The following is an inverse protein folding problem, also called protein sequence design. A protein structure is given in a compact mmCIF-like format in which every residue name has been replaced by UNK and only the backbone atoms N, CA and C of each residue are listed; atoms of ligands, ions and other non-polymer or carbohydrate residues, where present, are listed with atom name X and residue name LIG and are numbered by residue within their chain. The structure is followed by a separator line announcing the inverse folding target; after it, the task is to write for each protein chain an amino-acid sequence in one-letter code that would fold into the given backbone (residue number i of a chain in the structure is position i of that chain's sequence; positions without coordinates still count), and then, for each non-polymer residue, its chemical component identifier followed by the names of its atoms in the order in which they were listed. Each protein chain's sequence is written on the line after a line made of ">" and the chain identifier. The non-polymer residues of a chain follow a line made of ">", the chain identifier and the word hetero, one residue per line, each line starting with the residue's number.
data_IF_268288265740
#
_entry.id   IF_268288265740
#
_cell.length_a   1.000
_cell.length_b   1.000
_cell.length_c   1.000
_cell.angle_alpha   90.00
_cell.angle_beta   90.00
_cell.angle_gamma   90.00
#
_symmetry.space_group_name_H-M   'P 1'
#
loop_
_entity.id
_entity.type
_entity.pdbx_description
1 polymer ?
#
# COMPACT_ATOMS: atom_id res chain seq x y z
N UNK A 1 13.51 29.74 12.43
CA UNK A 1 13.46 28.82 11.64
C UNK A 1 13.02 27.35 12.10
N UNK A 2 12.44 26.76 12.07
CA UNK A 2 11.66 25.68 12.68
C UNK A 2 11.71 24.54 11.55
N UNK A 3 12.03 24.33 10.43
CA UNK A 3 11.72 23.53 9.32
C UNK A 3 12.30 22.33 9.55
N UNK A 4 13.77 21.68 9.78
CA UNK A 4 14.04 20.62 9.96
C UNK A 4 13.56 19.48 10.97
N UNK A 5 12.95 19.49 11.52
CA UNK A 5 11.86 18.62 12.66
C UNK A 5 11.44 18.05 12.81
N UNK A 6 10.26 17.95 11.55
CA UNK A 6 9.54 17.54 10.32
C UNK A 6 9.80 16.55 9.54
N UNK A 7 10.99 16.46 9.05
CA UNK A 7 12.11 15.43 7.96
C UNK A 7 12.33 14.48 8.68
N UNK A 8 12.60 13.91 9.90
CA UNK A 8 12.98 13.06 9.92
C UNK A 8 11.78 12.09 10.62
N UNK A 9 10.96 12.44 11.25
CA UNK A 9 9.87 11.70 11.15
C UNK A 9 9.22 11.17 10.06
N UNK A 10 9.45 9.53 9.46
CA UNK A 10 10.24 8.74 9.96
C UNK A 10 10.83 7.95 8.65
N UNK A 11 11.95 8.32 8.24
CA UNK A 11 12.16 7.12 6.90
C UNK A 11 12.14 5.85 7.25
N UNK A 12 11.47 5.30 8.60
CA UNK A 12 12.02 4.01 8.78
C UNK A 12 10.49 3.40 8.97
N UNK A 13 9.04 4.51 9.47
CA UNK A 13 7.78 4.58 9.58
C UNK A 13 6.98 4.40 7.97
N UNK A 14 7.54 5.60 6.88
CA UNK A 14 7.19 5.65 5.86
C UNK A 14 7.25 4.00 4.99
N UNK A 15 9.18 3.58 5.37
CA UNK A 15 9.32 2.14 4.57
C UNK A 15 8.85 0.91 5.71
N UNK A 16 8.47 0.80 6.56
CA UNK A 16 7.79 -0.05 7.45
C UNK A 16 5.94 0.18 6.76
N UNK A 17 5.54 1.65 6.48
CA UNK A 17 4.19 1.58 5.80
C UNK A 17 4.20 1.22 4.22
N UNK A 18 5.24 1.41 3.68
CA UNK A 18 5.00 0.73 2.53
C UNK A 18 5.16 -0.69 2.13
N UNK A 19 6.26 -1.56 3.21
CA UNK A 19 6.21 -2.62 3.50
C UNK A 19 4.59 -3.09 3.73
N UNK A 20 4.04 -2.62 4.46
CA UNK A 20 2.84 -3.01 4.88
C UNK A 20 2.34 -3.56 4.03
N UNK A 21 1.66 -2.19 2.82
CA UNK A 21 1.00 -2.07 2.04
C UNK A 21 1.60 -3.34 0.55
N UNK A 22 2.81 -3.49 0.51
CA UNK A 22 3.18 -4.64 -0.83
C UNK A 22 3.16 -5.68 0.18
N UNK A 23 3.18 -6.06 1.62
CA UNK A 23 2.63 -7.59 2.20
C UNK A 23 1.16 -7.39 1.63
N UNK A 24 0.52 -6.55 2.16
CA UNK A 24 -0.96 -6.85 2.12
C UNK A 24 -1.27 -7.17 0.24
N UNK A 25 -1.05 -6.44 -0.62
CA UNK A 25 -1.00 -5.82 -1.64
C UNK A 25 -0.20 -8.03 -2.11
N UNK A 26 0.51 -8.50 -2.18
CA UNK A 26 0.99 -9.79 -2.64
C UNK A 26 -0.36 -10.60 -2.43
N UNK A 27 -0.69 -10.31 -0.68
CA UNK A 27 -1.76 -11.59 -0.13
C UNK A 27 -2.88 -11.48 -0.67
N UNK A 28 -3.31 -10.26 -1.39
CA UNK A 28 -4.61 -9.97 -1.75
C UNK A 28 -4.35 -10.72 -3.67
N UNK A 29 -3.21 -10.18 -3.93
CA UNK A 29 -3.08 -10.80 -5.25
C UNK A 29 -3.08 -12.41 -5.19
N UNK A 30 -2.35 -12.99 -4.77
CA UNK A 30 -2.71 -14.28 -4.50
C UNK A 30 -3.96 -15.07 -4.22
N UNK A 31 -4.68 -14.40 -3.51
CA UNK A 31 -6.12 -14.39 -3.15
C UNK A 31 -6.79 -14.54 -4.41
N UNK A 32 -6.85 -13.20 -5.66
CA UNK A 32 -7.41 -13.52 -6.24
C UNK A 32 -7.07 -14.08 -7.58
N UNK A 33 -5.42 -14.39 -7.76
CA UNK A 33 -5.11 -15.65 -8.28
C UNK A 33 -5.48 -17.23 -8.09
N UNK A 34 -6.37 -17.22 -6.72
CA UNK A 34 -6.64 -18.46 -6.71
C UNK A 34 -8.34 -18.71 -7.08
N UNK A 35 -8.07 -20.15 -7.57
CA UNK A 35 -8.78 -20.36 -8.61
C UNK A 35 -10.73 -20.52 -7.57
N UNK A 36 -10.27 -21.10 -6.12
CA UNK A 36 -11.41 -21.33 -5.72
C UNK A 36 -12.38 -20.13 -4.97
N UNK A 37 -11.15 -18.76 -5.21
CA UNK A 37 -11.87 -16.98 -5.06
C UNK A 37 -13.13 -17.25 -5.88
N UNK A 38 -14.29 -16.37 -5.19
CA UNK A 38 -15.88 -16.15 -5.59
C UNK A 38 -14.84 -15.15 -6.58
N UNK A 39 -16.31 -15.06 -7.78
CA UNK A 39 -15.83 -13.47 -8.69
C UNK A 39 -16.22 -12.50 -7.93
N UNK A 40 -17.65 -12.39 -6.96
CA UNK A 40 -17.37 -11.25 -6.34
C UNK A 40 -16.23 -10.94 -5.24
N UNK A 41 -15.51 -11.70 -4.78
CA UNK A 41 -14.40 -11.18 -3.97
C UNK A 41 -13.30 -11.11 -4.99
N UNK A 42 -13.06 -11.14 -5.58
CA UNK A 42 -11.75 -11.05 -6.76
C UNK A 42 -12.63 -9.75 -7.26
N UNK A 43 -13.63 -8.96 -7.94
CA UNK A 43 -13.73 -7.71 -7.48
C UNK A 43 -13.02 -7.08 -6.17
N UNK A 44 -13.60 -6.96 -5.49
CA UNK A 44 -13.62 -6.33 -4.04
C UNK A 44 -11.82 -6.29 -4.19
N UNK A 45 -11.22 -7.91 -4.20
CA UNK A 45 -9.64 -7.56 -4.08
C UNK A 45 -9.19 -6.54 -5.13
N UNK A 46 -9.77 -6.79 -6.13
CA UNK A 46 -8.83 -5.48 -7.44
C UNK A 46 -9.29 -4.62 -6.90
N UNK A 47 -10.75 -3.77 -6.79
CA UNK A 47 -10.59 -2.64 -5.97
C UNK A 47 -10.10 -2.41 -4.42
N UNK A 48 -9.49 -3.29 -4.02
CA UNK A 48 -8.85 -2.99 -2.98
C UNK A 48 -7.28 -2.68 -3.19
N UNK A 49 -6.77 -3.43 -3.92
CA UNK A 49 -5.50 -3.43 -4.72
C UNK A 49 -5.27 -2.20 -5.98
N UNK A 50 -6.25 -1.64 -5.67
CA UNK A 50 -6.38 -0.23 -6.78
C UNK A 50 -6.12 0.99 -5.31
N UNK A 51 -7.14 1.00 -4.65
CA UNK A 51 -6.49 1.58 -3.16
C UNK A 51 -5.68 1.86 -2.57
N UNK A 52 -4.45 0.65 -2.44
CA UNK A 52 -3.14 0.16 -2.14
C UNK A 52 -2.39 0.74 -3.00
N UNK A 53 -2.66 0.79 -4.21
CA UNK A 53 -1.37 1.17 -4.90
C UNK A 53 -2.30 3.10 -5.44
N UNK A 54 -2.86 3.54 -5.01
CA UNK A 54 -3.02 5.18 -4.54
C UNK A 54 -2.47 5.07 -3.55
N UNK A 55 -2.32 4.71 -2.64
CA UNK A 55 -2.12 5.26 -1.27
C UNK A 55 -0.62 4.68 -1.29
N UNK A 56 -0.03 4.33 -1.76
CA UNK A 56 1.54 4.19 -2.05
C UNK A 56 2.15 5.41 -3.03
N UNK A 57 1.34 5.93 -3.84
CA UNK A 57 2.02 6.77 -4.44
C UNK A 57 1.57 8.07 -3.81
N UNK A 58 0.16 8.34 -3.13
CA UNK A 58 0.78 9.60 -2.50
C UNK A 58 1.46 9.75 -1.43
N UNK A 59 2.24 8.15 -0.86
CA UNK A 59 3.21 8.38 -0.24
C UNK A 59 4.58 8.76 -0.37
N UNK A 60 4.37 7.83 -2.07
CA UNK A 60 5.68 8.21 -2.37
C UNK A 60 5.96 10.10 -3.42
N UNK A 61 4.64 10.63 -3.42
CA UNK A 61 4.63 11.61 -4.29
C UNK A 61 4.66 12.75 -3.18
N UNK A 62 4.41 12.45 -1.87
CA UNK A 62 4.99 13.34 -0.53
C UNK A 62 6.49 13.12 -0.13
N UNK A 63 7.37 12.65 -0.91
CA UNK A 63 8.86 12.39 -0.67
C UNK A 63 9.78 13.47 -2.15
N UNK A 64 9.04 13.57 -2.97
CA UNK A 64 9.48 13.96 -4.00
C UNK A 64 9.41 15.41 -4.08
#
# INVERSE_FOLDING_TARGET
>A
MKYTVWRVLDDEEINSTLLDIAVLHVKLALECSNKNTLSCRKEVIKAEIQRLKMERDRILEHRT
#
